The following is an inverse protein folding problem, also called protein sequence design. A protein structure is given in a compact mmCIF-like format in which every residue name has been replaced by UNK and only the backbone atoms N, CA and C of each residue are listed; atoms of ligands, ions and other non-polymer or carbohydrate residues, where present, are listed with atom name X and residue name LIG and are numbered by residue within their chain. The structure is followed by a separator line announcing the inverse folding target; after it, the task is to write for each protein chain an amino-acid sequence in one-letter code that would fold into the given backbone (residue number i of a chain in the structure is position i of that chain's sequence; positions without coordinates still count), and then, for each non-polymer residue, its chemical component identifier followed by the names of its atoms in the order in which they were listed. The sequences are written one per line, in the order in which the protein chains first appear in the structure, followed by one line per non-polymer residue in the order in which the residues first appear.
data_IF_444020029339
#
_entry.id   IF_444020029339
#
_cell.length_a   1.000
_cell.length_b   1.000
_cell.length_c   1.000
_cell.angle_alpha   90.00
_cell.angle_beta   90.00
_cell.angle_gamma   90.00
#
_symmetry.space_group_name_H-M   'P 1'
#
loop_
_entity.id
_entity.type
_entity.pdbx_description
1 polymer ?
#
# COMPACT_ATOMS: atom_id res chain seq x y z
N UNK A 1 -24.31 14.97 -12.24
CA UNK A 1 -23.42 13.74 -12.55
C UNK A 1 -22.67 14.07 -13.56
N UNK A 2 -21.55 15.25 -13.34
CA UNK A 2 -20.33 15.47 -14.75
C UNK A 2 -19.16 14.66 -13.86
N UNK A 3 -18.77 13.75 -14.52
CA UNK A 3 -17.32 13.62 -14.18
C UNK A 3 -16.44 14.32 -14.29
N UNK A 4 -15.62 13.97 -13.41
CA UNK A 4 -14.26 15.11 -13.22
C UNK A 4 -13.51 13.80 -13.86
N UNK A 5 -12.92 14.31 -15.17
CA UNK A 5 -12.00 12.85 -15.30
C UNK A 5 -10.91 13.62 -14.99
N UNK A 6 -9.53 12.68 -14.45
CA UNK A 6 -8.37 13.09 -14.08
C UNK A 6 -7.84 13.56 -15.32
N UNK A 7 -6.36 14.22 -15.49
CA UNK A 7 -5.83 14.75 -16.70
C UNK A 7 -5.15 13.61 -16.85
N UNK A 8 -5.46 13.52 -18.43
CA UNK A 8 -4.52 12.43 -19.36
C UNK A 8 -3.56 11.67 -18.52
N UNK A 9 -2.11 12.42 -17.82
CA UNK A 9 -1.24 11.87 -17.55
C UNK A 9 -1.39 11.39 -16.00
N UNK A 10 -2.03 11.80 -15.45
CA UNK A 10 -2.86 11.22 -14.55
C UNK A 10 -3.68 9.19 -14.37
N UNK A 11 -4.57 9.76 -15.78
CA UNK A 11 -5.08 8.57 -16.14
C UNK A 11 -4.17 7.30 -16.74
N UNK A 12 -2.95 7.62 -17.51
CA UNK A 12 -1.62 6.77 -17.43
C UNK A 12 -1.13 5.86 -16.46
N UNK A 13 -1.21 7.16 -14.95
CA UNK A 13 -0.53 6.57 -13.73
C UNK A 13 -1.54 5.80 -13.51
N UNK A 14 -2.75 6.02 -13.13
CA UNK A 14 -4.05 5.55 -12.41
C UNK A 14 -4.13 3.54 -13.20
N UNK A 15 -3.95 3.99 -14.37
CA UNK A 15 -4.05 2.55 -14.98
C UNK A 15 -2.61 1.67 -15.06
N UNK A 16 -1.37 1.94 -14.63
CA UNK A 16 -0.28 1.10 -14.49
C UNK A 16 -0.27 0.95 -12.72
N UNK A 17 -0.63 2.10 -12.04
CA UNK A 17 -1.09 2.16 -10.75
C UNK A 17 -1.60 0.77 -9.97
N UNK A 18 -3.36 0.33 -11.00
CA UNK A 18 -4.20 -0.59 -10.46
C UNK A 18 -3.51 -1.80 -11.23
N UNK A 19 -2.47 -1.80 -12.10
CA UNK A 19 -1.74 -3.21 -12.94
C UNK A 19 -0.22 -3.77 -12.32
N UNK A 20 0.11 -3.24 -11.35
CA UNK A 20 1.94 -3.67 -11.53
C UNK A 20 1.98 -3.93 -10.10
N UNK A 21 0.64 -4.30 -8.76
CA UNK A 21 0.76 -5.18 -7.59
C UNK A 21 1.48 -6.79 -8.06
N UNK A 22 2.85 -7.13 -7.58
CA UNK A 22 3.38 -8.22 -7.27
C UNK A 22 2.87 -8.41 -6.44
N UNK A 23 2.13 -9.66 -6.03
CA UNK A 23 1.75 -10.51 -4.69
C UNK A 23 3.37 -10.94 -4.53
N UNK A 24 3.64 -10.99 -3.09
CA UNK A 24 4.44 -11.47 -2.46
C UNK A 24 4.58 -13.22 -2.67
N UNK A 25 5.74 -13.89 -2.82
CA UNK A 25 5.96 -15.00 -2.99
C UNK A 25 5.93 -15.59 -1.69
N UNK A 26 5.32 -16.71 -1.10
CA UNK A 26 5.84 -16.93 0.50
C UNK A 26 7.13 -17.31 0.58
N UNK A 27 7.47 -16.61 1.80
CA UNK A 27 8.49 -16.94 2.58
C UNK A 27 8.90 -17.83 3.07
N UNK A 28 9.67 -19.29 2.98
CA UNK A 28 9.93 -19.95 4.03
C UNK A 28 11.02 -19.49 4.93
N UNK A 29 10.59 -19.52 6.07
CA UNK A 29 11.37 -19.15 6.81
C UNK A 29 12.34 -20.54 7.27
N UNK A 30 13.80 -20.07 6.80
CA UNK A 30 14.93 -21.05 6.46
C UNK A 30 15.68 -20.69 8.04
N UNK A 31 16.29 -21.37 8.87
CA UNK A 31 16.80 -21.64 9.59
C UNK A 31 18.22 -22.21 8.82
N UNK A 32 19.51 -21.63 8.75
CA UNK A 32 20.47 -22.14 8.56
C UNK A 32 21.70 -23.45 8.95
N UNK A 33 22.47 -24.27 8.18
CA UNK A 33 21.84 -24.90 7.13
C UNK A 33 21.80 -26.74 7.27
N UNK A 34 21.19 -27.07 6.88
CA UNK A 34 21.96 -29.03 6.24
C UNK A 34 20.87 -28.95 5.20
N UNK A 35 21.72 -29.65 4.33
CA UNK A 35 21.37 -29.80 2.91
C UNK A 35 20.74 -31.11 3.25
N UNK A 36 19.66 -30.72 1.96
CA UNK A 36 18.56 -32.55 1.36
C UNK A 36 17.71 -31.36 0.26
N UNK A 37 17.86 -31.71 -0.87
CA UNK A 37 16.91 -31.57 -2.07
C UNK A 37 15.64 -32.24 -2.01
N UNK A 38 14.62 -31.69 -1.79
CA UNK A 38 13.24 -31.36 -1.94
C UNK A 38 12.82 -31.62 -3.44
N UNK A 39 12.44 -32.78 -3.87
CA UNK A 39 12.05 -32.44 -5.05
C UNK A 39 10.96 -31.86 -5.06
N UNK A 40 10.81 -31.27 -6.42
CA UNK A 40 9.40 -30.75 -7.54
C UNK A 40 7.97 -31.63 -7.45
N UNK A 41 7.34 -31.33 -6.51
CA UNK A 41 5.82 -32.22 -6.59
C UNK A 41 5.12 -31.64 -7.82
N UNK A 42 4.97 -31.41 -9.08
CA UNK A 42 3.81 -30.90 -10.46
C UNK A 42 2.34 -31.23 -8.96
N UNK A 43 2.03 -30.41 -8.48
CA UNK A 43 0.55 -30.52 -7.99
C UNK A 43 -0.52 -30.15 -9.53
N UNK A 44 -0.91 -31.20 -10.22
CA UNK A 44 -2.39 -31.40 -10.86
C UNK A 44 -3.03 -31.35 -9.99
N UNK A 45 -3.58 -30.00 -9.72
CA UNK A 45 -5.28 -30.29 -8.77
C UNK A 45 -6.22 -30.08 -9.84
N UNK A 46 -6.98 -30.61 -10.08
CA UNK A 46 -8.31 -30.53 -10.57
C UNK A 46 -9.35 -29.72 -10.07
N UNK A 47 -9.87 -29.05 -10.14
CA UNK A 47 -11.37 -28.61 -9.84
C UNK A 47 -11.84 -26.97 -9.56
N UNK A 48 -12.67 -26.46 -10.56
CA UNK A 48 -13.44 -25.08 -10.64
C UNK A 48 -12.45 -24.04 -10.47
N UNK A 49 -12.21 -23.61 -11.55
CA UNK A 49 -11.57 -22.05 -11.28
C UNK A 49 -13.24 -20.91 -10.66
N UNK A 50 -13.27 -20.03 -10.19
CA UNK A 50 -14.09 -19.09 -10.00
C UNK A 50 -14.62 -18.89 -10.82
N UNK A 51 -16.32 -19.07 -10.71
CA UNK A 51 -16.99 -18.65 -12.40
C UNK A 51 -17.41 -17.18 -12.00
N UNK A 52 -17.52 -16.36 -13.06
CA UNK A 52 -18.08 -14.84 -12.86
C UNK A 52 -19.72 -15.12 -12.63
N UNK A 53 -19.95 -14.31 -11.31
CA UNK A 53 -21.32 -14.19 -10.95
C UNK A 53 -22.12 -12.85 -11.76
N UNK A 54 -23.08 -13.13 -12.00
CA UNK A 54 -23.74 -12.45 -12.63
C UNK A 54 -24.78 -11.44 -11.57
N UNK A 55 -24.91 -10.41 -11.92
CA UNK A 55 -26.01 -9.37 -10.83
C UNK A 55 -27.61 -9.94 -10.82
N UNK A 56 -27.75 -9.78 -9.76
CA UNK A 56 -29.02 -10.48 -9.19
C UNK A 56 -28.82 -11.77 -8.51
N UNK A 57 -27.47 -12.49 -8.66
CA UNK A 57 -27.74 -13.61 -7.58
C UNK A 57 -27.28 -13.39 -6.49
N UNK A 58 -27.72 -14.05 -5.47
CA UNK A 58 -27.96 -13.98 -4.37
C UNK A 58 -26.98 -14.90 -3.75
N UNK A 59 -26.42 -14.49 -2.65
CA UNK A 59 -25.20 -15.49 -1.73
C UNK A 59 -25.31 -15.25 -0.44
N UNK A 60 -25.48 -16.55 0.54
CA UNK A 60 -25.66 -16.40 1.61
C UNK A 60 -23.97 -16.19 2.77
N UNK A 61 -23.95 -15.28 3.09
CA UNK A 61 -22.90 -15.50 4.02
C UNK A 61 -22.90 -16.25 5.46
N UNK A 62 -21.20 -16.54 5.76
CA UNK A 62 -21.37 -17.14 7.35
C UNK A 62 -22.76 -16.61 8.10
N UNK A 63 -22.78 -15.38 8.90
CA UNK A 63 -24.02 -14.63 9.47
C UNK A 63 -25.03 -15.16 8.99
N UNK A 64 -25.25 -15.77 7.83
CA UNK A 64 -27.06 -16.08 7.35
C UNK A 64 -27.43 -14.99 6.31
N UNK A 65 -26.65 -13.48 6.76
CA UNK A 65 -27.13 -12.87 6.06
C UNK A 65 -27.05 -13.09 4.49
N UNK A 66 -27.65 -12.62 3.45
CA UNK A 66 -27.55 -12.79 2.07
C UNK A 66 -27.43 -11.45 1.23
N UNK A 67 -26.68 -11.33 0.64
CA UNK A 67 -25.54 -10.77 -0.50
C UNK A 67 -26.15 -10.70 -1.90
N UNK A 68 -26.87 -9.67 -2.35
CA UNK A 68 -27.24 -9.65 -3.67
C UNK A 68 -26.19 -8.95 -4.44
N UNK A 69 -25.89 -9.56 -5.40
CA UNK A 69 -24.77 -8.67 -6.47
C UNK A 69 -25.56 -8.04 -7.51
N UNK A 70 -25.14 -6.65 -7.30
CA UNK A 70 -25.25 -5.29 -7.85
C UNK A 70 -24.52 -5.22 -9.23
N UNK A 71 -23.21 -5.37 -9.23
CA UNK A 71 -22.38 -5.09 -10.32
C UNK A 71 -21.08 -5.69 -9.94
N UNK A 72 -20.23 -5.87 -11.05
CA UNK A 72 -18.87 -6.11 -10.93
C UNK A 72 -17.93 -5.00 -11.08
N UNK A 73 -17.51 -5.03 -9.62
CA UNK A 73 -16.33 -3.81 -9.90
C UNK A 73 -14.81 -4.22 -10.38
N UNK A 74 -14.56 -5.44 -10.46
CA UNK A 74 -13.52 -5.95 -11.12
C UNK A 74 -13.51 -7.59 -11.61
N UNK A 75 -12.83 -7.91 -12.73
CA UNK A 75 -12.61 -9.09 -13.50
C UNK A 75 -11.57 -8.98 -13.58
N UNK A 76 -10.32 -9.91 -12.88
CA UNK A 76 -9.31 -10.08 -13.15
C UNK A 76 -8.52 -11.60 -12.76
N UNK A 77 -7.80 -12.19 -14.10
CA UNK A 77 -7.89 -13.66 -13.44
C UNK A 77 -8.21 -14.10 -12.37
N UNK A 78 -9.37 -14.50 -12.68
CA UNK A 78 -10.05 -15.30 -11.77
C UNK A 78 -10.64 -14.88 -10.12
N UNK A 79 -9.83 -13.61 -10.29
CA UNK A 79 -10.37 -12.34 -9.26
C UNK A 79 -11.03 -11.52 -9.35
N UNK A 80 -12.20 -11.58 -9.06
CA UNK A 80 -13.47 -10.51 -8.75
C UNK A 80 -14.21 -9.97 -7.68
N UNK A 81 -14.31 -8.70 -7.81
CA UNK A 81 -14.39 -8.18 -6.81
C UNK A 81 -15.99 -7.59 -7.70
N UNK A 82 -17.24 -7.84 -6.38
CA UNK A 82 -18.18 -7.39 -6.62
C UNK A 82 -18.73 -6.45 -6.09
N UNK A 83 -19.85 -5.51 -6.75
CA UNK A 83 -20.65 -4.55 -5.52
C UNK A 83 -21.77 -5.61 -5.43
N UNK A 84 -22.02 -5.61 -3.71
CA UNK A 84 -23.58 -6.31 -3.63
C UNK A 84 -24.10 -5.57 -2.52
N UNK A 85 -26.04 -5.81 -2.24
CA UNK A 85 -26.30 -5.25 -1.53
C UNK A 85 -27.13 -6.19 -0.26
N UNK A 86 -27.62 -5.83 0.87
CA UNK A 86 -27.41 -6.68 1.67
C UNK A 86 -28.48 -5.52 2.86
N UNK A 87 -30.02 -5.53 3.33
CA UNK A 87 -30.69 -4.81 4.33
C UNK A 87 -30.27 -3.48 4.11
N UNK A 88 -30.89 -2.71 2.67
CA UNK A 88 -30.23 -1.81 1.98
C UNK A 88 -29.19 -0.96 2.30
N UNK A 89 -28.37 -1.62 2.48
CA UNK A 89 -26.77 -1.06 2.79
C UNK A 89 -26.11 -2.05 1.53
N UNK A 90 -25.02 -1.18 1.11
CA UNK A 90 -23.85 -1.72 0.13
C UNK A 90 -22.74 -2.41 0.76
N UNK A 91 -22.37 -3.48 -0.47
CA UNK A 91 -21.51 -4.05 0.42
C UNK A 91 -19.89 -4.48 -0.81
N UNK A 92 -18.83 -5.30 -0.51
CA UNK A 92 -18.00 -5.75 -1.18
C UNK A 92 -17.33 -7.17 -0.83
N UNK A 93 -18.06 -7.64 -2.02
CA UNK A 93 -17.37 -9.11 -2.18
C UNK A 93 -15.95 -9.14 -2.95
N UNK A 94 -14.84 -9.88 -2.43
CA UNK A 94 -14.09 -10.20 -2.61
C UNK A 94 -13.28 -11.57 -3.12
N UNK A 95 -13.47 -12.33 -3.71
CA UNK A 95 -13.14 -13.58 -3.59
C UNK A 95 -11.71 -13.68 -3.73
N UNK A 96 -10.79 -15.08 -3.08
CA UNK A 96 -9.38 -15.02 -3.08
C UNK A 96 -9.25 -16.69 -3.81
N UNK A 97 -7.96 -17.17 -3.92
CA UNK A 97 -7.58 -18.32 -3.86
C UNK A 97 -7.47 -18.87 -2.58
N UNK A 98 -8.14 -20.08 -2.60
CA UNK A 98 -7.98 -21.13 -1.46
C UNK A 98 -6.75 -20.70 -0.27
N UNK A 99 -5.87 -20.86 -1.02
CA UNK A 99 -4.67 -20.85 0.46
C UNK A 99 -4.43 -18.82 0.76
N UNK A 100 -4.88 -17.84 0.21
CA UNK A 100 -4.80 -16.24 0.32
C UNK A 100 -5.82 -16.32 1.48
N UNK A 101 -7.44 -17.26 1.08
CA UNK A 101 -8.21 -17.02 1.92
C UNK A 101 -8.02 -17.75 3.37
N UNK A 102 -7.43 -18.98 3.63
CA UNK A 102 -7.13 -19.47 4.51
C UNK A 102 -6.27 -18.91 5.58
N UNK A 103 -5.02 -18.12 4.63
CA UNK A 103 -4.05 -17.74 5.36
C UNK A 103 -4.60 -15.94 6.00
N UNK A 104 -5.03 -15.35 4.91
CA UNK A 104 -5.43 -13.78 5.38
C UNK A 104 -7.25 -14.07 6.66
N UNK A 105 -7.65 -14.94 6.67
CA UNK A 105 -9.06 -15.10 6.96
C UNK A 105 -8.60 -14.91 9.06
N UNK A 106 -7.77 -15.31 9.70
CA UNK A 106 -7.19 -15.18 10.89
C UNK A 106 -7.22 -13.68 11.36
N UNK A 107 -6.00 -12.57 10.28
CA UNK A 107 -5.94 -11.71 10.55
C UNK A 107 -7.17 -10.97 10.38
N UNK A 108 -7.88 -10.86 9.15
CA UNK A 108 -8.80 -10.01 9.39
C UNK A 108 -10.40 -10.37 9.72
N UNK A 109 -10.29 -11.53 10.43
CA UNK A 109 -11.13 -11.63 11.42
C UNK A 109 -10.78 -10.65 13.33
N UNK A 110 -9.49 -11.01 13.37
CA UNK A 110 -9.00 -10.21 14.71
C UNK A 110 -8.65 -8.60 14.66
N UNK A 111 -9.16 -8.04 13.31
CA UNK A 111 -9.29 -6.74 13.14
C UNK A 111 -10.77 -6.28 12.87
N UNK A 112 -11.90 -6.99 12.50
CA UNK A 112 -12.97 -6.85 12.15
C UNK A 112 -13.20 -5.65 12.75
N UNK A 113 -13.65 -5.14 14.07
CA UNK A 113 -13.88 -4.09 14.72
C UNK A 113 -12.84 -2.57 14.68
N UNK A 114 -11.59 -2.86 14.07
CA UNK A 114 -11.18 -1.74 14.26
C UNK A 114 -11.86 -0.37 12.97
N UNK A 115 -11.68 0.48 13.89
CA UNK A 115 -12.04 1.64 13.21
C UNK A 115 -11.57 2.40 12.09
N UNK A 116 -10.15 2.06 11.87
CA UNK A 116 -8.99 2.33 11.02
C UNK A 116 -8.75 1.53 9.93
N UNK A 117 -8.76 0.17 9.99
CA UNK A 117 -8.82 -0.90 8.97
C UNK A 117 -9.97 -1.43 8.91
N UNK A 118 -10.03 -1.48 7.28
CA UNK A 118 -10.86 -2.38 6.94
C UNK A 118 -10.92 -3.87 6.74
N UNK A 119 -11.31 -4.40 7.58
CA UNK A 119 -11.26 -6.02 8.12
C UNK A 119 -12.84 -6.06 7.60
N UNK A 120 -12.75 -7.76 7.66
CA UNK A 120 -13.98 -8.77 6.79
C UNK A 120 -15.16 -8.27 7.66
N UNK A 121 -16.55 -7.96 7.49
CA UNK A 121 -17.69 -8.04 7.85
C UNK A 121 -18.42 -9.57 8.08
N UNK A 122 -18.07 -10.51 7.17
CA UNK A 122 -18.82 -11.45 6.79
C UNK A 122 -18.29 -12.33 5.88
N UNK A 123 -18.02 -13.72 5.79
CA UNK A 123 -17.51 -14.72 4.38
C UNK A 123 -18.42 -15.36 3.66
N UNK A 124 -18.38 -16.01 2.69
CA UNK A 124 -18.77 -16.70 1.92
C UNK A 124 -18.03 -17.67 1.28
N UNK A 125 -17.83 -18.79 2.16
CA UNK A 125 -16.66 -19.66 2.51
C UNK A 125 -16.74 -20.62 1.37
N UNK A 126 -17.77 -21.01 0.44
CA UNK A 126 -18.18 -22.23 -0.59
C UNK A 126 -17.87 -21.31 -1.95
N UNK A 127 -17.75 -19.94 -2.07
CA UNK A 127 -16.78 -19.11 -3.03
C UNK A 127 -15.99 -18.34 -2.53
N UNK A 128 -15.50 -18.85 -1.27
CA UNK A 128 -14.26 -18.03 -0.86
C UNK A 128 -14.23 -16.44 -0.81
N UNK A 129 -14.96 -16.34 -0.68
CA UNK A 129 -15.48 -14.76 -0.52
C UNK A 129 -14.89 -13.50 0.69
N UNK A 130 -14.43 -12.95 0.75
CA UNK A 130 -15.25 -11.90 2.40
C UNK A 130 -15.75 -10.87 1.52
N UNK A 131 -16.30 -10.30 3.07
CA UNK A 131 -17.43 -8.88 2.51
C UNK A 131 -17.14 -8.43 3.34
N UNK A 132 -16.59 -6.82 2.80
CA UNK A 132 -16.74 -5.81 3.92
C UNK A 132 -17.95 -4.75 3.27
N UNK A 133 -18.26 -3.82 4.30
CA UNK A 133 -18.66 -2.96 4.06
C UNK A 133 -17.99 -2.01 2.66
N UNK A 134 -19.00 -1.51 1.93
CA UNK A 134 -19.00 -0.39 1.48
C UNK A 134 -18.50 0.84 1.76
N UNK A 135 -17.15 1.42 0.79
CA UNK A 135 -17.24 2.74 1.42
C UNK A 135 -17.04 3.80 -0.17
N UNK A 136 -16.99 4.94 0.27
CA UNK A 136 -17.66 5.76 -1.32
C UNK A 136 -16.28 5.76 -2.21
N UNK A 137 -15.11 5.82 -2.05
CA UNK A 137 -13.76 5.61 -2.95
C UNK A 137 -12.46 5.57 -2.15
N UNK A 138 -11.66 5.10 -2.52
CA UNK A 138 -10.32 5.18 -2.39
C UNK A 138 -9.44 6.27 -2.89
N UNK A 139 -8.25 6.51 -1.68
CA UNK A 139 -7.74 7.73 -1.93
C UNK A 139 -6.71 8.48 -3.11
N UNK A 140 -6.36 7.21 -4.12
CA UNK A 140 -6.21 7.43 -5.23
C UNK A 140 -6.84 8.09 -6.10
N UNK A 141 -8.42 8.02 -6.12
CA UNK A 141 -9.32 8.56 -6.56
C UNK A 141 -9.81 10.04 -6.13
N UNK A 142 -10.22 9.93 -4.77
CA UNK A 142 -10.62 10.71 -3.80
C UNK A 142 -9.47 12.02 -3.40
N UNK A 143 -8.44 11.87 -3.88
CA UNK A 143 -7.15 13.03 -4.06
C UNK A 143 -7.43 14.22 -4.67
N UNK A 144 -8.57 13.72 -5.76
CA UNK A 144 -8.66 14.94 -6.83
C UNK A 144 -9.61 15.74 -6.31
N UNK A 145 -10.68 15.53 -5.59
CA UNK A 145 -11.96 16.40 -5.15
C UNK A 145 -10.87 17.74 -4.33
N UNK A 146 -12.14 18.59 -4.34
CA UNK A 146 -11.44 19.95 -3.20
C UNK A 146 -11.53 19.52 -2.33
N UNK A 147 -10.19 19.53 -1.39
CA UNK A 147 -10.34 19.08 0.00
C UNK A 147 -9.70 19.59 0.68
N UNK A 148 -10.02 20.28 2.27
CA UNK A 148 -9.53 20.77 2.76
C UNK A 148 -8.00 20.17 3.44
N UNK A 149 -7.29 21.35 3.62
CA UNK A 149 -5.44 21.02 4.22
C UNK A 149 -6.09 20.36 5.59
N UNK A 150 -6.97 20.44 6.36
CA UNK A 150 -7.49 19.47 7.61
C UNK A 150 -7.88 18.21 7.65
N UNK A 151 -8.91 18.29 6.42
CA UNK A 151 -9.35 17.04 5.86
C UNK A 151 -8.31 16.01 5.25
N UNK A 152 -7.04 16.45 4.23
CA UNK A 152 -5.89 15.76 4.30
C UNK A 152 -5.01 15.43 5.41
N UNK A 153 -5.01 16.55 6.42
CA UNK A 153 -4.43 15.64 7.26
C UNK A 153 -4.93 14.94 8.46
N UNK A 154 -6.12 14.99 8.38
CA UNK A 154 -7.10 13.98 9.07
C UNK A 154 -7.18 12.34 8.53
N UNK A 155 -7.10 12.49 6.80
CA UNK A 155 -7.11 11.61 6.23
C UNK A 155 -5.08 10.86 6.36
N UNK A 156 -4.77 11.27 6.72
CA UNK A 156 -3.18 11.43 6.29
C UNK A 156 -3.02 10.64 8.22
N UNK A 157 -3.62 11.21 8.77
CA UNK A 157 -3.51 10.62 10.83
C UNK A 157 -4.35 9.51 10.57
N UNK A 158 -5.44 9.16 10.51
CA UNK A 158 -6.41 7.82 10.34
C UNK A 158 -6.00 6.90 9.51
N UNK A 159 -5.37 6.74 8.05
CA UNK A 159 -4.95 6.27 7.73
C UNK A 159 -2.93 5.34 8.46
N UNK A 160 -2.72 6.48 9.19
CA UNK A 160 -1.10 6.01 9.93
C UNK A 160 -1.81 5.48 10.98
N UNK A 161 -3.00 5.61 11.96
CA UNK A 161 -3.43 4.99 12.97
C UNK A 161 -4.12 3.57 12.88
N UNK A 162 -4.19 3.30 10.96
CA UNK A 162 -4.01 1.62 10.63
C UNK A 162 -3.25 1.10 10.61
N UNK A 163 -2.11 1.58 10.08
CA UNK A 163 -0.84 1.31 9.55
C UNK A 163 -0.40 0.78 11.39
N UNK A 164 -0.33 1.63 12.65
CA UNK A 164 0.28 1.80 13.75
C UNK A 164 -0.32 0.48 14.41
N UNK A 165 -1.88 -0.07 14.40
CA UNK A 165 -2.50 -0.95 15.01
C UNK A 165 -2.03 -1.95 13.99
N UNK A 166 -1.48 -2.56 12.88
CA UNK A 166 -1.22 -3.37 12.49
C UNK A 166 0.52 -3.77 13.12
N UNK A 167 1.12 -2.68 13.13
CA UNK A 167 2.62 -2.35 13.57
C UNK A 167 2.70 -3.32 14.93
N UNK A 168 1.80 -2.57 15.82
CA UNK A 168 1.63 -2.76 17.13
C UNK A 168 1.63 -4.08 17.63
N UNK A 169 1.09 -4.62 16.71
CA UNK A 169 0.72 -6.60 16.71
C UNK A 169 2.44 -7.29 15.74
N UNK A 170 3.01 -6.39 15.33
CA UNK A 170 4.14 -7.07 14.79
C UNK A 170 3.70 -7.56 13.24
N UNK A 171 2.71 -7.18 12.67
CA UNK A 171 1.72 -7.09 11.29
C UNK A 171 2.56 -6.02 10.32
N UNK A 172 2.82 -6.60 9.24
CA UNK A 172 3.64 -5.87 8.22
C UNK A 172 2.35 -6.21 6.78
N UNK A 173 2.49 -4.43 6.50
CA UNK A 173 1.12 -4.32 5.33
C UNK A 173 1.56 -5.16 4.15
N UNK A 174 3.11 -4.70 3.82
CA UNK A 174 3.47 -4.88 2.59
C UNK A 174 3.47 -4.56 0.93
N UNK A 175 2.04 -3.89 1.11
CA UNK A 175 1.09 -3.44 -0.26
C UNK A 175 0.92 -1.92 0.09
N UNK A 176 1.18 -0.97 1.24
CA UNK A 176 0.79 0.25 1.22
C UNK A 176 0.72 1.09 0.15
N UNK A 177 -0.55 1.68 -0.09
CA UNK A 177 -0.75 2.25 -1.64
C UNK A 177 -2.01 3.16 -1.56
N UNK A 178 -2.34 3.98 -2.41
CA UNK A 178 -3.11 5.15 -2.13
C UNK A 178 -4.45 4.40 -2.56
N UNK A 179 -4.45 3.09 -3.17
CA UNK A 179 -6.07 2.74 -3.77
C UNK A 179 -5.85 2.11 -2.49
N UNK A 180 -5.17 1.80 -0.86
CA UNK A 180 -5.18 0.96 -0.11
C UNK A 180 -5.69 1.51 0.72
N UNK A 181 -6.11 2.82 0.76
CA UNK A 181 -6.98 3.50 1.55
C UNK A 181 -8.14 3.97 1.38
N UNK A 182 -9.23 3.60 1.86
CA UNK A 182 -10.14 4.03 1.48
C UNK A 182 -10.67 5.21 2.08
N UNK A 183 -11.52 5.63 1.63
CA UNK A 183 -12.44 7.10 2.34
C UNK A 183 -13.90 6.82 1.99
N UNK A 184 -14.60 7.26 3.23
CA UNK A 184 -15.79 7.21 3.37
C UNK A 184 -16.54 8.42 3.76
N UNK A 185 -17.43 9.24 2.65
CA UNK A 185 -17.31 10.36 2.78
C UNK A 185 -18.86 10.62 2.37
N UNK A 186 -19.57 12.29 2.30
CA UNK A 186 -20.34 12.99 1.64
C UNK A 186 -20.42 13.95 0.64
N UNK A 187 -20.92 14.23 -0.27
CA UNK A 187 -20.51 15.83 -0.67
C UNK A 187 -21.88 16.05 -0.19
N UNK A 188 -21.82 17.40 0.23
CA UNK A 188 -23.07 18.59 1.04
C UNK A 188 -22.64 19.77 0.28
N UNK A 189 -24.03 20.55 0.05
CA UNK A 189 -24.01 22.02 0.00
C UNK A 189 -22.09 22.96 0.42
N UNK A 190 -22.02 22.15 1.89
CA UNK A 190 -20.56 22.99 2.61
C UNK A 190 -19.70 22.31 2.18
N UNK A 191 -19.66 21.58 1.19
CA UNK A 191 -18.44 20.81 0.99
C UNK A 191 -18.25 19.09 1.28
N UNK A 192 -17.10 18.61 1.26
CA UNK A 192 -16.91 17.71 1.46
C UNK A 192 -16.73 17.02 2.94
N UNK A 193 -17.40 16.15 3.61
CA UNK A 193 -17.56 15.56 4.64
C UNK A 193 -16.86 14.09 4.80
N UNK A 194 -15.88 13.91 5.37
CA UNK A 194 -15.11 12.48 5.26
C UNK A 194 -15.98 11.92 6.59
N UNK A 195 -16.17 10.76 7.03
CA UNK A 195 -16.52 10.32 7.72
C UNK A 195 -15.69 9.23 8.48
N UNK A 196 -15.13 8.43 7.43
CA UNK A 196 -14.16 7.14 7.53
C UNK A 196 -12.72 7.37 7.07
N UNK A 197 -11.80 6.94 7.35
CA UNK A 197 -10.97 6.27 6.54
C UNK A 197 -10.33 5.16 7.12
N UNK A 198 -10.31 4.36 6.00
CA UNK A 198 -9.48 2.71 6.83
C UNK A 198 -7.87 2.40 5.55
N UNK A 199 -7.55 1.78 6.24
CA UNK A 199 -6.47 0.83 5.48
C UNK A 199 -6.76 -0.30 5.19
N UNK A 200 -6.85 -0.93 3.84
CA UNK A 200 -7.41 -2.14 3.58
C UNK A 200 -6.61 -2.99 2.87
N UNK A 201 -6.68 -3.85 2.16
CA UNK A 201 -6.09 -5.13 1.16
C UNK A 201 -4.97 -5.40 2.23
N UNK A 202 -5.83 -6.43 3.44
CA UNK A 202 -4.62 -7.22 4.26
C UNK A 202 -4.37 -8.44 3.82
N UNK A 203 -4.49 -8.82 2.71
CA UNK A 203 -4.19 -10.16 2.44
C UNK A 203 -2.64 -10.44 1.61
N UNK A 204 -1.93 -9.77 1.86
CA UNK A 204 -0.54 -9.52 1.73
C UNK A 204 0.18 -9.41 2.89
N UNK A 205 -0.63 -8.86 4.30
CA UNK A 205 -0.46 -8.66 5.25
C UNK A 205 0.35 -9.83 6.30
N UNK A 206 1.44 -9.73 6.74
CA UNK A 206 2.05 -10.57 7.68
C UNK A 206 2.55 -10.52 8.89
N UNK A 207 2.74 -11.53 9.69
CA UNK A 207 3.31 -11.57 11.00
C UNK A 207 4.66 -11.79 10.95
N UNK A 208 5.68 -10.84 11.42
CA UNK A 208 6.70 -10.73 11.31
C UNK A 208 7.24 -10.84 12.71
N UNK A 209 8.19 -11.70 13.41
CA UNK A 209 9.07 -11.56 14.61
C UNK A 209 9.81 -10.49 15.14
N UNK A 210 9.03 -10.03 16.32
CA UNK A 210 10.80 -9.24 16.86
C UNK A 210 11.92 -8.97 16.12
N UNK A 211 12.67 -8.59 15.56
CA UNK A 211 13.95 -9.24 15.83
C UNK A 211 14.24 -9.41 13.76
N UNK A 212 13.14 -9.80 12.98
CA UNK A 212 12.97 -10.97 12.04
C UNK A 212 12.54 -9.49 11.02
N UNK A 213 12.80 -10.37 9.55
CA UNK A 213 12.38 -9.34 8.06
C UNK A 213 11.96 -10.41 7.20
N UNK A 214 11.52 -9.94 6.35
CA UNK A 214 11.32 -10.91 4.71
C UNK A 214 12.47 -10.25 4.21
N UNK A 215 13.01 -11.63 3.32
CA UNK A 215 14.11 -11.12 2.77
C UNK A 215 13.86 -12.35 1.32
N UNK A 216 14.62 -11.52 0.05
CA UNK A 216 14.50 -12.17 -1.13
C UNK A 216 13.72 -12.09 -1.81
N UNK A 217 12.28 -11.14 -1.70
CA UNK A 217 10.94 -10.92 -1.91
C UNK A 217 11.15 -9.15 -2.48
N UNK A 218 10.56 -9.39 -3.73
CA UNK A 218 10.29 -7.16 -3.96
C UNK A 218 9.14 -7.35 -3.80
N UNK A 219 8.63 -6.95 -2.51
CA UNK A 219 6.78 -6.73 -2.09
C UNK A 219 6.21 -4.99 -2.39
N UNK A 220 5.03 -5.15 -2.91
CA UNK A 220 4.10 -4.36 -2.87
C UNK A 220 4.48 -3.65 -4.42
N UNK A 221 3.28 -2.52 -4.48
CA UNK A 221 3.74 -1.88 -6.08
C UNK A 221 5.19 -0.96 -6.22
N UNK A 222 5.36 -1.24 -7.17
CA UNK A 222 7.09 -0.62 -7.48
C UNK A 222 6.86 1.12 -7.31
N UNK A 223 5.90 1.86 -7.13
CA UNK A 223 5.64 3.09 -7.35
C UNK A 223 5.63 3.46 -6.01
N UNK A 224 5.36 2.70 -4.81
CA UNK A 224 5.03 3.38 -3.76
C UNK A 224 6.13 2.28 -2.44
N UNK A 225 6.90 1.37 -3.09
CA UNK A 225 8.23 0.53 -2.53
C UNK A 225 9.32 1.36 -2.15
N UNK A 226 9.48 0.96 -1.16
CA UNK A 226 11.06 1.72 -0.41
C UNK A 226 12.24 0.90 -0.91
N UNK A 227 13.15 1.63 -0.82
CA UNK A 227 14.33 1.10 -1.19
C UNK A 227 14.68 -0.07 -1.00
N UNK A 228 14.69 -0.26 0.54
CA UNK A 228 14.76 -2.14 1.13
C UNK A 228 14.15 -3.09 0.13
N UNK A 229 12.98 -3.02 0.13
CA UNK A 229 11.72 -4.01 -0.56
C UNK A 229 12.26 -3.90 -2.50
N UNK A 230 12.66 -2.42 -2.96
CA UNK A 230 13.23 -2.59 -4.36
C UNK A 230 14.70 -3.52 -4.47
N UNK A 231 15.37 -3.23 -3.54
CA UNK A 231 16.50 -4.69 -3.37
C UNK A 231 16.51 -5.35 -3.04
N UNK A 232 15.17 -5.86 -2.68
CA UNK A 232 14.99 -7.52 -2.33
C UNK A 232 15.66 -7.98 -0.61
N UNK A 233 16.06 -6.61 0.04
CA UNK A 233 16.75 -6.77 1.55
C UNK A 233 15.61 -7.55 2.11
N UNK A 234 16.39 -6.55 3.79
CA UNK A 234 15.61 -6.97 4.97
C UNK A 234 14.27 -6.19 4.63
N UNK A 235 12.76 -6.51 4.83
CA UNK A 235 11.79 -5.67 4.44
C UNK A 235 10.91 -6.09 5.69
N UNK A 236 10.41 -5.24 6.52
CA UNK A 236 9.74 -5.24 7.52
C UNK A 236 8.74 -3.70 7.60
N UNK A 237 8.23 -3.36 9.28
CA UNK A 237 7.32 -2.45 9.53
C UNK A 237 7.83 -1.14 9.20
N UNK A 238 9.40 -0.64 8.74
CA UNK A 238 10.12 0.44 8.30
C UNK A 238 9.61 0.62 6.69
N UNK A 239 9.30 -0.40 6.14
CA UNK A 239 8.93 -0.12 4.46
C UNK A 239 7.42 0.36 4.52
N UNK A 240 7.00 -0.16 5.26
CA UNK A 240 5.54 0.03 5.17
C UNK A 240 5.25 1.61 5.79
N UNK A 241 5.83 2.07 6.08
CA UNK A 241 5.83 3.93 7.07
C UNK A 241 6.86 4.36 6.16
N UNK A 242 7.89 3.98 4.60
CA UNK A 242 8.22 4.78 3.85
C UNK A 242 7.13 4.97 2.86
N UNK A 243 6.46 3.78 2.24
CA UNK A 243 5.47 3.65 1.45
C UNK A 243 4.21 4.71 1.57
N UNK A 244 3.83 4.99 2.96
CA UNK A 244 2.68 5.56 3.45
C UNK A 244 3.09 7.32 3.39
N UNK A 245 4.66 7.65 3.32
CA UNK A 245 5.02 8.98 3.06
C UNK A 245 4.91 9.19 1.85
N UNK A 246 4.91 8.27 0.74
CA UNK A 246 4.68 8.29 -0.65
C UNK A 246 3.47 9.44 -1.31
N UNK A 247 2.69 8.20 -0.03
CA UNK A 247 1.13 8.63 0.02
C UNK A 247 0.47 9.90 0.23
N UNK A 248 1.80 10.07 1.24
CA UNK A 248 1.00 11.28 1.82
C UNK A 248 1.61 12.75 0.98
N UNK A 249 2.52 12.06 0.62
CA UNK A 249 3.19 13.31 -0.87
C UNK A 249 2.30 13.47 -2.08
N UNK A 250 1.37 11.99 -1.96
CA UNK A 250 0.39 12.15 -3.45
C UNK A 250 -0.31 13.10 -2.82
N UNK A 251 -1.28 12.93 -1.39
CA UNK A 251 -2.35 13.40 -1.29
C UNK A 251 -2.07 15.17 -1.35
N UNK A 252 -0.48 15.48 -1.11
CA UNK A 252 -0.27 17.14 -1.23
C UNK A 252 -0.30 17.61 -2.59
N UNK A 253 0.68 17.05 -3.57
CA UNK A 253 0.78 16.96 -4.72
C UNK A 253 -0.28 16.83 -5.83
N UNK A 254 -0.74 15.60 -5.62
CA UNK A 254 -1.58 15.22 -6.82
C UNK A 254 -1.01 14.14 -7.69
N UNK A 255 0.10 13.91 -7.38
CA UNK A 255 1.59 13.46 -8.06
C UNK A 255 1.82 12.47 -7.73
N UNK A 256 2.19 10.60 -8.11
CA UNK A 256 2.58 9.87 -8.11
C UNK A 256 4.29 10.32 -8.31
N UNK A 257 5.30 10.39 -7.36
CA UNK A 257 6.42 11.21 -7.88
C UNK A 257 7.81 10.48 -8.25
N UNK A 258 7.18 9.05 -8.55
CA UNK A 258 8.26 8.06 -8.95
C UNK A 258 7.55 7.78 -10.27
N UNK A 259 6.19 8.17 -10.65
CA UNK A 259 5.90 7.49 -11.91
C UNK A 259 6.22 9.05 -13.27
N UNK A 260 6.86 8.43 -14.18
CA UNK A 260 6.97 9.41 -15.47
C UNK A 260 6.37 8.74 -16.84
N UNK A 261 5.86 9.43 -17.29
CA UNK A 261 5.25 8.41 -18.85
C UNK A 261 6.13 8.03 -19.84
N UNK A 262 7.13 8.17 -19.84
CA UNK A 262 8.48 8.17 -20.58
C UNK A 262 9.48 7.48 -20.11
N UNK A 263 9.14 6.99 -18.80
CA UNK A 263 10.11 5.88 -18.24
C UNK A 263 9.61 4.31 -18.77
N UNK A 264 8.43 4.21 -19.88
CA UNK A 264 8.20 3.26 -20.17
C UNK A 264 8.69 2.39 -21.13
N UNK A 265 9.39 3.84 -22.10
CA UNK A 265 10.50 3.84 -23.48
C UNK A 265 12.05 3.49 -22.71
N UNK A 266 12.26 3.58 -21.32
CA UNK A 266 13.66 3.41 -20.84
C UNK A 266 14.02 1.74 -20.45
N UNK A 267 15.44 1.20 -21.16
CA UNK A 267 15.77 0.31 -20.65
C UNK A 267 15.52 -0.60 -19.58
N UNK A 268 15.67 0.44 -18.52
CA UNK A 268 15.82 -0.09 -17.14
C UNK A 268 14.64 1.25 -16.04
N UNK A 269 13.54 0.60 -16.38
CA UNK A 269 12.49 1.59 -15.35
C UNK A 269 12.64 2.03 -13.92
N UNK A 270 13.09 0.29 -13.57
CA UNK A 270 13.25 -0.08 -11.92
C UNK A 270 14.58 1.54 -11.54
N UNK A 271 15.60 0.65 -12.78
CA UNK A 271 17.20 2.02 -12.15
C UNK A 271 16.18 3.72 -12.37
N UNK A 272 15.78 3.87 -12.65
CA UNK A 272 14.72 5.35 -12.67
C UNK A 272 13.56 5.90 -11.85
N UNK A 273 13.25 4.60 -11.04
CA UNK A 273 12.44 4.97 -9.71
C UNK A 273 13.48 4.50 -8.39
N UNK A 274 14.87 3.96 -8.87
CA UNK A 274 16.11 3.83 -7.83
C UNK A 274 16.60 5.37 -7.51
N UNK A 275 16.52 6.41 -8.71
CA UNK A 275 17.19 7.39 -9.16
C UNK A 275 16.77 8.07 -8.44
N UNK A 276 15.56 8.56 -8.84
CA UNK A 276 14.36 9.81 -8.17
C UNK A 276 14.26 9.26 -6.45
N UNK A 277 14.27 7.83 -6.11
CA UNK A 277 14.42 7.96 -4.52
C UNK A 277 15.80 7.95 -3.86
N UNK A 278 16.70 7.73 -4.39
CA UNK A 278 18.13 8.42 -4.27
C UNK A 278 17.81 10.07 -3.48
N UNK A 279 17.98 10.67 -5.24
CA UNK A 279 17.95 12.26 -5.92
C UNK A 279 17.43 12.88 -3.97
N UNK A 280 16.38 12.30 -4.26
CA UNK A 280 14.79 13.04 -3.11
C UNK A 280 14.83 13.02 -1.92
N UNK A 281 15.33 11.46 -1.56
CA UNK A 281 15.13 11.23 0.25
C UNK A 281 16.63 10.52 0.53
N UNK A 282 17.53 10.35 -0.12
CA UNK A 282 19.10 9.59 0.78
C UNK A 282 20.09 11.12 1.20
N UNK A 283 20.05 10.83 2.55
CA UNK A 283 21.06 11.81 2.83
C UNK A 283 22.85 11.30 2.50
N UNK A 284 23.42 11.07 2.28
CA UNK A 284 24.76 10.39 1.89
C UNK A 284 25.17 9.81 2.51
N UNK A 285 25.12 9.99 4.11
CA UNK A 285 25.51 8.98 5.58
C UNK A 285 24.55 8.18 5.97
N UNK A 286 23.09 8.34 5.79
CA UNK A 286 21.95 7.22 5.68
C UNK A 286 22.01 6.51 4.17
N UNK A 287 22.74 6.80 3.36
CA UNK A 287 22.63 5.98 2.06
C UNK A 287 23.71 4.90 2.30
N UNK A 288 25.28 5.65 2.99
CA UNK A 288 25.70 4.46 3.11
C UNK A 288 25.33 3.40 4.30
N UNK A 289 24.94 3.75 5.26
CA UNK A 289 24.13 3.27 6.19
C UNK A 289 23.20 2.08 5.68
N UNK A 290 22.59 2.96 4.88
CA UNK A 290 21.56 1.36 3.83
C UNK A 290 22.27 0.31 3.32
N UNK A 291 23.48 1.12 2.34
CA UNK A 291 24.56 0.05 1.82
C UNK A 291 24.90 -0.85 2.67
N UNK A 292 24.86 -0.84 4.20
CA UNK A 292 25.81 -1.68 5.12
C UNK A 292 24.34 -2.28 5.47
N UNK A 293 23.13 -1.82 5.69
CA UNK A 293 22.44 -2.75 6.17
C UNK A 293 21.56 -3.91 5.06
N UNK A 294 21.59 -3.78 3.68
CA UNK A 294 21.73 -4.62 2.85
C UNK A 294 23.10 -5.73 3.12
N UNK A 295 23.72 -5.48 3.52
CA UNK A 295 25.00 -6.30 3.83
C UNK A 295 26.32 -6.16 2.08
N UNK A 296 27.58 -5.78 2.29
CA UNK A 296 28.27 -5.54 1.73
C UNK A 296 28.63 -6.39 0.22
N UNK A 297 28.18 -7.63 0.20
CA UNK A 297 27.21 -8.86 -0.71
C UNK A 297 26.39 -9.12 -1.46
N UNK A 298 25.33 -8.06 -1.07
CA UNK A 298 23.95 -7.93 -1.72
C UNK A 298 24.30 -7.63 -3.14
N UNK A 299 23.60 -8.35 -3.93
CA UNK A 299 23.91 -8.44 -5.23
C UNK A 299 23.38 -6.91 -5.80
N UNK A 300 22.46 -6.29 -5.47
CA UNK A 300 22.26 -5.21 -5.44
C UNK A 300 22.86 -3.58 -5.09
N UNK A 301 23.76 -3.87 -4.09
CA UNK A 301 24.62 -2.86 -3.16
C UNK A 301 25.44 -2.20 -4.59
N UNK A 302 26.18 -3.02 -5.73
CA UNK A 302 26.99 -2.34 -6.98
C UNK A 302 25.86 -1.30 -7.71
N UNK A 303 24.49 -1.81 -8.06
CA UNK A 303 23.66 -1.05 -8.26
C UNK A 303 23.25 -0.23 -7.94
N UNK A 304 22.86 0.20 -6.61
CA UNK A 304 22.60 1.49 -5.57
C UNK A 304 24.02 2.63 -6.16
N UNK A 305 24.79 2.07 -5.67
CA UNK A 305 26.22 2.49 -5.77
C UNK A 305 25.95 3.44 -7.55
N UNK A 306 25.69 2.38 -8.56
CA UNK A 306 26.05 2.94 -9.98
C UNK A 306 25.49 4.38 -9.97
N UNK A 307 23.74 3.94 -9.59
CA UNK A 307 23.09 5.13 -9.72
C UNK A 307 23.35 6.60 -8.65
N UNK A 308 24.16 6.28 -7.28
CA UNK A 308 24.66 7.06 -6.87
C UNK A 308 25.77 8.37 -7.74
N UNK A 309 26.70 7.37 -7.81
CA UNK A 309 27.78 7.76 -8.75
C UNK A 309 27.29 8.71 -9.66
N UNK A 310 25.68 8.66 -10.88
CA UNK A 310 25.33 9.27 -11.70
C UNK A 310 24.76 11.25 -11.19
N UNK A 311 25.27 11.06 -10.00
CA UNK A 311 24.77 12.59 -9.19
C UNK A 311 25.85 13.19 -9.39
N UNK A 312 26.20 14.05 -10.11
CA UNK A 312 27.22 15.38 -10.09
C UNK A 312 26.94 16.88 -10.09
N UNK A 313 27.58 17.75 -10.33
CA UNK A 313 27.51 18.90 -10.08
C UNK A 313 26.51 19.61 -11.17
N UNK A 314 26.62 18.81 -12.58
CA UNK A 314 25.94 18.99 -13.76
C UNK A 314 24.51 18.17 -13.68
N UNK A 315 24.66 17.05 -12.86
CA UNK A 315 23.36 15.99 -12.38
C UNK A 315 23.30 16.18 -10.84
N UNK A 316 22.20 17.82 -10.85
CA UNK A 316 22.23 17.87 -8.69
C UNK A 316 21.30 16.67 -8.59
N UNK A 317 21.26 16.43 -6.94
CA UNK A 317 20.07 15.50 -6.64
C UNK A 317 18.92 17.28 -6.40
N UNK A 318 18.02 16.05 -5.90
CA UNK A 318 16.48 17.38 -5.78
C UNK A 318 16.21 16.95 -4.07
N UNK A 319 17.23 17.12 -2.83
CA UNK A 319 16.44 16.66 -1.85
C UNK A 319 15.02 17.49 -1.68
N UNK A 320 14.06 16.37 -1.10
CA UNK A 320 12.71 16.96 -0.26
C UNK A 320 12.62 17.77 0.28
N UNK A 321 13.75 17.99 1.20
CA UNK A 321 13.46 19.46 2.23
C UNK A 321 13.89 20.78 1.51
N UNK A 322 14.45 20.63 0.28
CA UNK A 322 14.67 22.01 -0.72
C UNK A 322 13.08 22.31 -1.63
N UNK A 323 12.46 21.36 -1.90
CA UNK A 323 11.29 21.46 -2.79
C UNK A 323 10.13 22.67 -2.29
N UNK A 324 10.23 23.96 -2.83
CA UNK A 324 9.59 24.75 -3.05
C UNK A 324 8.11 24.61 -3.61
N UNK A 325 6.98 24.65 -2.59
CA UNK A 325 5.29 24.21 -2.71
C UNK A 325 4.49 24.54 -1.61
N UNK A 326 3.69 25.77 -1.62
CA UNK A 326 2.71 25.89 -1.00
C UNK A 326 1.71 24.97 -0.48
N UNK A 327 1.53 23.50 -0.48
CA UNK A 327 0.53 22.54 -0.53
C UNK A 327 2.39 21.82 0.61
N UNK A 328 3.58 22.16 0.86
CA UNK A 328 4.51 21.15 1.37
C UNK A 328 5.17 22.18 2.68
N UNK A 329 4.31 22.32 3.88
CA UNK A 329 4.28 23.16 5.31
C UNK A 329 5.60 22.55 6.02
N UNK A 330 6.79 23.09 6.54
CA UNK A 330 7.59 22.80 7.09
C UNK A 330 7.49 21.46 7.87
N UNK A 331 6.57 21.46 9.12
CA UNK A 331 6.39 20.03 9.73
C UNK A 331 5.88 19.30 8.85
N UNK A 332 5.11 18.85 7.55
CA UNK A 332 4.92 17.79 6.71
C UNK A 332 6.14 17.61 5.87
N UNK A 333 7.16 18.70 5.71
CA UNK A 333 8.58 18.15 5.56
C UNK A 333 9.22 17.88 6.21
N UNK A 334 9.29 18.17 7.48
CA UNK A 334 10.39 16.98 8.35
C UNK A 334 9.34 15.52 9.29
N UNK A 335 8.10 15.86 9.17
CA UNK A 335 7.84 14.41 9.10
C UNK A 335 7.75 13.23 7.54
N UNK A 336 7.68 13.77 6.66
CA UNK A 336 7.89 13.14 5.22
C UNK A 336 9.76 12.83 5.89
N UNK A 337 10.50 13.41 5.75
CA UNK A 337 12.10 13.12 5.56
C UNK A 337 12.21 11.86 7.19
N UNK A 338 11.40 12.15 8.12
CA UNK A 338 11.66 11.03 8.88
C UNK A 338 11.27 9.89 8.58
N UNK A 339 9.84 9.65 8.28
CA UNK A 339 9.23 8.36 7.95
C UNK A 339 10.10 8.11 6.31
N UNK A 340 10.55 8.74 5.60
CA UNK A 340 11.82 8.28 4.55
C UNK A 340 12.95 8.05 4.68
N UNK A 341 13.61 8.15 5.56
CA UNK A 341 15.02 8.26 6.07
C UNK A 341 15.48 6.73 5.25
N UNK A 342 16.86 7.38 4.32
CA UNK A 342 17.07 5.74 3.45
C UNK A 342 17.53 4.72 4.05
N UNK A 343 18.10 5.12 5.76
CA UNK A 343 18.53 4.22 6.69
C UNK A 343 17.00 3.44 7.27
N UNK A 344 16.62 2.06 6.78
CA UNK A 344 15.68 1.28 7.47
C UNK A 344 15.35 1.28 9.05
N UNK A 345 16.73 1.42 9.60
CA UNK A 345 16.36 1.42 11.19
C UNK A 345 16.60 2.86 11.76
N UNK A 346 16.72 4.04 11.55
CA UNK A 346 16.80 5.41 11.70
C UNK A 346 15.22 5.95 11.42
N UNK A 347 14.33 5.41 10.49
CA UNK A 347 13.20 5.38 10.04
C UNK A 347 12.35 5.91 11.15
N UNK A 348 11.25 6.71 11.72
CA UNK A 348 10.26 6.44 12.52
C UNK A 348 9.47 5.51 11.94
N UNK A 349 9.11 5.30 13.64
CA UNK A 349 8.00 3.81 13.46
C UNK A 349 6.54 4.74 13.53
N UNK A 350 5.73 3.67 12.83
CA UNK A 350 3.96 4.69 12.65
C UNK A 350 3.64 5.46 13.98
N UNK A 351 3.85 4.77 15.32
CA UNK A 351 3.12 5.42 16.43
C UNK A 351 4.54 6.45 16.88
N UNK A 352 5.40 6.83 16.39
CA UNK A 352 6.13 8.06 16.56
C UNK A 352 5.82 9.23 15.65
N UNK A 353 5.57 8.41 13.89
CA UNK A 353 4.63 9.39 13.33
C UNK A 353 3.52 10.36 13.64
N UNK A 354 2.32 9.33 14.19
CA UNK A 354 1.80 9.70 14.95
C UNK A 354 1.78 10.93 15.71
N UNK A 355 2.18 11.29 16.78
CA UNK A 355 2.87 12.05 17.53
C UNK A 355 3.46 12.95 16.94
N UNK A 356 4.09 13.17 16.04
CA UNK A 356 4.55 14.24 14.98
C UNK A 356 3.81 15.68 15.09
N UNK A 357 4.67 16.90 15.14
CA UNK A 357 3.91 18.25 14.96
C UNK A 357 3.25 18.53 14.36
N UNK A 358 2.96 17.99 13.36
CA UNK A 358 2.20 18.15 11.77
C UNK A 358 0.93 17.62 12.30
N UNK A 359 0.38 16.45 13.47
CA UNK A 359 -0.39 16.55 13.38
C UNK A 359 -1.19 16.71 14.90
N UNK A 360 -0.57 17.93 15.55
CA UNK A 360 -0.93 18.38 16.65
C UNK A 360 -2.34 19.42 16.79
N UNK A 361 -2.65 19.80 15.89
CA UNK A 361 -3.77 20.69 15.49
C UNK A 361 -5.09 20.34 14.92
N UNK A 362 -4.95 18.60 14.71
CA UNK A 362 -6.08 17.82 14.73
C UNK A 362 -6.96 17.69 16.02
N UNK A 363 -7.78 18.21 16.33
CA UNK A 363 -8.86 18.07 17.33
C UNK A 363 -9.33 16.42 17.31
N UNK A 364 -8.93 15.51 18.53
CA UNK A 364 -9.34 14.26 18.40
C UNK A 364 -10.73 13.88 18.80
N UNK A 365 -11.66 13.91 17.81
CA UNK A 365 -12.94 13.48 18.01
C UNK A 365 -13.74 12.20 18.54
#
# INVERSE_FOLDING_TARGET
MRGFTAPRAVAGAIKQITSTSAHAPRASFAPAPVARSASTVSHHGSGFGSQLLEPGVALKGYSGREYVIENVLQDRQDRFVYLAKADEQKFVLKNLFENEYNYALPLQLRYNSSPYLRALRDTIPEQRMFVNEYLSDHLLNFAFKDISSNTQKRIMRDALRGLATLHDHNIVHLDVKANNIMVDYKETAEGISVSRVQLSDLEDATYIPVGQALRGVAVGNQLWRSPEAHAEGFVGKPSDVFSLALVFIFLRLKRVIFYNENDSQTLDPMAEILSRQISTFAEWKDFEAFLSYLGHRHPQVPRFRRIAETFTEENPRHPFGLWKSDALDTQFKDLIRKMTNFDPRKRVTAQQALRHAFFKDIVEE
#
